data_IF_201558047295
#
_entry.id   IF_201558047295
#
_cell.length_a   1.000
_cell.length_b   1.000
_cell.length_c   1.000
_cell.angle_alpha   90.00
_cell.angle_beta   90.00
_cell.angle_gamma   90.00
#
_symmetry.space_group_name_H-M   'P 1'
#
loop_
_entity.id
_entity.type
_entity.pdbx_description
1 polymer ?
#
# COMPACT_ATOMS: atom_id res chain seq x y z
N UNK A 1 -2.17 10.66 36.26
CA UNK A 1 -2.79 9.93 35.79
C UNK A 1 -3.40 10.18 34.40
N UNK A 2 -2.71 9.43 33.16
CA UNK A 2 -3.16 9.56 31.85
C UNK A 2 -4.17 8.61 31.54
N UNK A 3 -5.44 8.84 31.12
CA UNK A 3 -6.52 7.84 30.84
C UNK A 3 -5.98 6.74 30.17
N UNK A 4 -6.41 5.61 30.63
CA UNK A 4 -5.50 4.43 29.57
C UNK A 4 -6.95 3.89 28.31
N UNK A 5 -6.57 4.96 27.64
CA UNK A 5 -7.32 4.35 25.82
C UNK A 5 -7.57 3.03 25.75
N UNK A 6 -8.36 2.53 26.14
CA UNK A 6 -8.86 0.91 25.94
C UNK A 6 -8.91 1.21 23.99
N UNK A 7 -8.32 0.09 23.58
CA UNK A 7 -8.31 0.31 22.12
C UNK A 7 -9.87 0.34 21.60
N UNK A 8 -9.60 0.85 20.50
CA UNK A 8 -11.11 1.22 19.48
C UNK A 8 -11.77 -0.49 19.43
N UNK A 9 -12.55 -0.43 19.54
CA UNK A 9 -13.19 -2.34 18.83
C UNK A 9 -12.82 -1.67 17.49
N UNK A 10 -12.06 -3.06 16.65
CA UNK A 10 -12.13 -2.80 15.36
C UNK A 10 -13.73 -2.83 14.14
N UNK A 11 -13.72 -2.16 13.61
CA UNK A 11 -14.59 -1.65 12.50
C UNK A 11 -16.20 -3.06 12.48
N UNK A 12 -17.08 -3.14 13.24
CA UNK A 12 -17.93 -4.30 13.20
C UNK A 12 -19.03 -3.73 12.26
N UNK A 13 -19.02 -4.39 11.39
CA UNK A 13 -19.96 -4.64 10.20
C UNK A 13 -21.01 -3.51 10.22
N UNK A 14 -21.23 -2.73 9.02
CA UNK A 14 -22.61 -2.13 8.55
C UNK A 14 -23.09 -3.56 7.86
N UNK A 15 -24.28 -3.78 8.21
CA UNK A 15 -25.01 -4.60 6.89
C UNK A 15 -25.25 -3.89 5.60
N UNK A 16 -24.23 -4.10 4.91
CA UNK A 16 -25.25 -3.84 3.43
C UNK A 16 -25.91 -4.36 2.91
N UNK A 17 -27.56 -3.64 2.52
CA UNK A 17 -28.43 -4.26 1.82
C UNK A 17 -27.79 -4.40 0.47
N UNK A 18 -27.65 -5.59 0.03
CA UNK A 18 -27.98 -6.25 -1.04
C UNK A 18 -26.47 -6.35 -1.79
N UNK A 19 -25.89 -7.90 -1.54
CA UNK A 19 -24.93 -8.24 -2.40
C UNK A 19 -23.47 -7.87 -2.89
N UNK A 20 -23.10 -6.96 -2.34
CA UNK A 20 -21.15 -6.73 -2.28
C UNK A 20 -20.93 -7.18 -1.13
N UNK A 21 -19.85 -8.01 -1.28
CA UNK A 21 -18.34 -8.63 -0.63
C UNK A 21 -17.90 -7.03 0.10
N UNK A 22 -17.81 -7.15 2.02
CA UNK A 22 -17.44 -6.52 2.42
C UNK A 22 -15.96 -5.85 2.25
N UNK A 23 -16.02 -4.64 1.63
CA UNK A 23 -14.63 -3.63 2.02
C UNK A 23 -14.42 -3.12 3.25
N UNK A 24 -12.83 -3.89 3.51
CA UNK A 24 -12.31 -3.35 5.29
C UNK A 24 -11.97 -1.84 4.81
N UNK A 25 -12.80 -1.22 6.26
CA UNK A 25 -12.19 0.86 6.20
C UNK A 25 -11.68 0.28 7.17
N UNK A 26 -10.64 1.54 6.29
CA UNK A 26 -8.80 1.72 7.19
C UNK A 26 -8.86 2.71 8.22
N UNK A 27 -10.13 3.75 7.42
CA UNK A 27 -10.11 5.07 7.73
C UNK A 27 -9.87 5.24 9.14
N UNK A 28 -8.84 6.17 9.59
CA UNK A 28 -8.44 5.96 11.41
C UNK A 28 -8.07 5.30 11.81
N UNK A 29 -7.63 4.10 11.40
CA UNK A 29 -7.17 3.53 12.46
C UNK A 29 -5.35 3.08 12.59
N UNK A 30 -4.68 2.93 13.54
CA UNK A 30 -3.59 3.12 14.07
C UNK A 30 -2.89 2.19 13.84
N UNK A 31 -1.54 2.76 13.38
CA UNK A 31 -0.57 1.29 12.91
C UNK A 31 -0.50 0.07 13.49
N UNK A 32 -0.90 -0.34 14.48
CA UNK A 32 -1.23 -1.36 15.59
C UNK A 32 -2.59 -1.97 14.90
N UNK A 33 -3.55 -1.43 15.26
CA UNK A 33 -4.73 -2.04 14.30
C UNK A 33 -4.87 -1.99 12.86
N UNK A 34 -3.81 -1.82 12.38
CA UNK A 34 -3.69 -1.88 10.73
C UNK A 34 -2.83 -3.32 10.49
N UNK A 35 -2.03 -3.60 10.99
CA UNK A 35 -0.83 -4.54 10.86
C UNK A 35 -2.23 -5.81 11.80
N UNK A 36 -2.58 -5.70 12.75
CA UNK A 36 -3.65 -6.97 13.60
C UNK A 36 -4.52 -7.34 12.11
N UNK A 37 -5.30 -5.83 11.69
CA UNK A 37 -6.26 -6.60 10.37
C UNK A 37 -5.89 -7.20 9.19
N UNK A 38 -5.05 -6.55 9.24
CA UNK A 38 -4.03 -7.40 7.87
C UNK A 38 -4.00 -8.96 8.48
N UNK A 39 -3.58 -8.93 9.43
CA UNK A 39 -2.69 -10.37 10.01
C UNK A 39 -3.81 -11.27 9.90
N UNK A 40 -5.41 -10.54 10.86
CA UNK A 40 -6.34 -11.65 10.81
C UNK A 40 -7.77 -11.61 9.53
N UNK A 41 -7.39 -10.73 8.81
CA UNK A 41 -8.37 -10.73 7.36
C UNK A 41 -7.52 -10.49 6.00
N UNK A 42 -6.15 -10.94 6.32
CA UNK A 42 -5.64 -10.35 4.23
C UNK A 42 -6.29 -11.37 3.73
N UNK A 43 -6.90 -12.64 3.88
CA UNK A 43 -7.18 -13.72 2.78
C UNK A 43 -8.67 -13.23 2.17
N UNK A 44 -9.14 -11.82 3.15
CA UNK A 44 -10.55 -11.09 2.13
C UNK A 44 -10.04 -10.16 1.55
N UNK A 45 -9.06 -9.19 1.48
CA UNK A 45 -8.25 -8.50 0.81
C UNK A 45 -8.72 -9.00 -0.75
N UNK A 46 -9.00 -7.85 -2.16
CA UNK A 46 -8.94 -8.18 -3.24
C UNK A 46 -7.66 -6.87 -3.42
N UNK A 47 -7.52 -6.82 -4.82
CA UNK A 47 -6.18 -6.22 -5.45
C UNK A 47 -6.81 -4.40 -4.88
N UNK A 48 -7.25 -3.98 -5.01
CA UNK A 48 -7.92 -2.32 -4.24
C UNK A 48 -7.37 -2.60 -2.82
N UNK A 49 -8.05 -3.09 -2.04
CA UNK A 49 -7.59 -2.99 -0.91
C UNK A 49 -6.45 -3.25 -0.07
N UNK A 50 -4.86 -3.76 -0.61
CA UNK A 50 -3.54 -3.20 -0.74
C UNK A 50 -3.45 -2.31 -0.57
N UNK A 51 -3.57 -1.61 -1.81
CA UNK A 51 -3.16 0.02 -2.19
C UNK A 51 -4.12 1.01 -0.61
N UNK A 52 -4.76 0.48 -0.24
CA UNK A 52 -5.59 1.28 0.54
C UNK A 52 -5.17 1.08 1.54
N UNK A 53 -4.89 0.18 2.14
CA UNK A 53 -4.11 -0.85 3.03
C UNK A 53 -2.58 -0.34 3.34
N UNK A 54 -2.18 0.35 2.18
CA UNK A 54 -0.84 0.41 1.99
C UNK A 54 -0.61 1.29 2.96
N UNK A 55 -1.73 2.47 1.95
CA UNK A 55 -1.83 3.79 1.86
C UNK A 55 -1.84 4.62 3.64
N UNK A 56 -2.90 3.66 4.23
CA UNK A 56 -3.29 4.04 5.53
C UNK A 56 -2.04 3.63 6.44
N UNK A 57 -1.50 2.54 6.45
CA UNK A 57 -0.22 2.72 7.20
C UNK A 57 0.88 3.00 7.20
N UNK A 58 1.02 4.07 6.14
CA UNK A 58 1.94 4.87 5.80
C UNK A 58 1.67 5.59 6.53
N UNK A 59 0.57 6.43 6.67
CA UNK A 59 0.23 7.49 6.78
C UNK A 59 -0.20 7.19 8.33
N UNK A 60 -0.01 6.40 9.27
CA UNK A 60 -0.28 6.15 10.78
C UNK A 60 0.63 5.84 11.43
N UNK A 61 1.94 5.21 10.73
CA UNK A 61 3.14 4.80 11.15
C UNK A 61 4.33 5.45 12.04
N UNK A 62 3.96 6.76 12.12
CA UNK A 62 4.48 8.57 12.69
C UNK A 62 3.78 8.84 13.69
N UNK A 63 2.94 7.91 14.40
CA UNK A 63 1.55 8.40 15.10
C UNK A 63 1.80 7.24 17.07
N UNK A 64 2.49 6.38 16.40
CA UNK A 64 2.16 5.41 17.40
C UNK A 64 3.41 4.46 17.29
N UNK A 65 4.44 4.40 18.62
CA UNK A 65 5.46 2.85 19.04
C UNK A 65 4.10 1.39 18.70
N UNK A 66 5.38 1.08 17.63
CA UNK A 66 4.82 -0.32 17.37
C UNK A 66 6.50 -0.77 17.64
N UNK A 67 6.52 -2.47 18.42
CA UNK A 67 7.49 -2.62 18.55
C UNK A 67 8.02 -2.78 17.38
N UNK A 68 9.69 -2.97 17.07
CA UNK A 68 9.91 -3.09 16.11
C UNK A 68 9.98 -4.99 15.75
N UNK A 69 10.02 -5.30 16.31
CA UNK A 69 9.63 -7.14 16.15
C UNK A 69 8.17 -7.47 15.32
N UNK A 70 7.39 -7.00 15.94
CA UNK A 70 5.53 -7.05 15.64
C UNK A 70 5.62 -6.03 14.07
N UNK A 71 6.66 -4.96 13.90
CA UNK A 71 6.81 -3.93 13.12
C UNK A 71 7.40 -4.58 11.62
N UNK A 72 8.68 -5.17 12.00
CA UNK A 72 9.38 -6.19 10.81
C UNK A 72 8.21 -7.34 10.13
N UNK A 73 7.77 -8.05 11.44
CA UNK A 73 6.84 -8.99 11.19
C UNK A 73 5.67 -9.07 10.31
N UNK A 74 5.05 -8.28 10.76
CA UNK A 74 3.50 -6.91 10.30
C UNK A 74 4.22 -6.86 8.77
N UNK A 75 4.98 -6.24 8.22
CA UNK A 75 5.33 -5.70 7.08
C UNK A 75 6.07 -6.75 6.18
N UNK A 76 6.49 -8.26 6.47
CA UNK A 76 7.05 -8.94 6.37
C UNK A 76 6.10 -10.39 5.81
N UNK A 77 4.87 -10.17 6.31
CA UNK A 77 3.56 -10.90 6.13
C UNK A 77 2.77 -9.96 5.01
N UNK A 78 2.91 -8.81 5.22
CA UNK A 78 2.22 -7.90 4.03
C UNK A 78 3.13 -7.81 2.83
N UNK A 79 4.62 -8.01 2.69
CA UNK A 79 5.11 -8.01 1.83
C UNK A 79 4.79 -9.65 0.97
N UNK A 80 4.88 -10.25 1.24
CA UNK A 80 4.41 -11.90 0.83
C UNK A 80 3.11 -12.22 0.32
N UNK A 81 1.76 -11.28 0.69
CA UNK A 81 0.44 -11.50 0.06
C UNK A 81 0.54 -10.58 -0.86
N UNK A 82 0.71 -8.62 -0.97
CA UNK A 82 0.77 -8.10 -1.49
C UNK A 82 1.68 -8.45 -3.36
N UNK A 83 2.83 -9.41 -2.83
CA UNK A 83 3.34 -9.98 -4.22
C UNK A 83 2.61 -10.79 -4.75
N UNK A 84 1.86 -11.84 -4.61
CA UNK A 84 0.86 -12.63 -5.01
C UNK A 84 -0.47 -11.50 -5.69
N UNK A 85 -0.82 -10.51 -5.07
CA UNK A 85 -1.69 -10.28 -5.60
C UNK A 85 -1.01 -9.10 -6.55
N UNK A 86 0.19 -8.38 -6.83
CA UNK A 86 0.42 -7.55 -8.22
C UNK A 86 -0.17 -7.07 -9.08
N UNK A 87 -0.15 -8.33 -9.62
CA UNK A 87 -1.08 -8.77 -11.39
C UNK A 87 -2.45 -8.05 -11.15
N UNK A 88 -3.55 -8.19 -9.70
CA UNK A 88 -4.48 -7.82 -9.61
C UNK A 88 -4.66 -6.72 -9.07
N UNK A 89 -3.42 -5.55 -8.74
CA UNK A 89 -3.67 -3.95 -7.90
C UNK A 89 -4.16 -3.15 -9.64
N UNK A 90 -5.16 -2.99 -9.22
CA UNK A 90 -5.41 -1.44 -10.66
C UNK A 90 -4.64 -0.47 -10.38
N UNK A 91 -4.40 0.30 -11.24
CA UNK A 91 -3.15 1.39 -11.57
C UNK A 91 -2.88 2.43 -9.92
N UNK A 92 -4.08 2.75 -9.58
CA UNK A 92 -4.46 3.90 -8.68
C UNK A 92 -3.56 2.78 -7.36
N UNK A 93 -3.62 1.77 -7.48
CA UNK A 93 -3.18 0.70 -5.74
C UNK A 93 -1.92 0.92 -6.41
N UNK A 94 -1.19 0.59 -7.13
CA UNK A 94 -0.27 0.33 -7.54
C UNK A 94 0.78 1.51 -6.89
N UNK A 95 0.21 2.50 -8.08
CA UNK A 95 0.72 4.01 -7.25
C UNK A 95 0.64 4.18 -5.52
N UNK A 96 -0.98 3.71 -4.76
CA UNK A 96 -0.41 4.12 -3.25
C UNK A 96 0.55 2.99 -2.91
N UNK A 97 0.60 2.11 -3.46
CA UNK A 97 1.50 0.78 -2.35
C UNK A 97 3.01 0.94 -2.59
N UNK A 98 3.25 1.85 -4.06
CA UNK A 98 4.38 2.07 -3.59
C UNK A 98 5.17 3.31 -3.35
N UNK A 99 4.28 4.46 -2.96
CA UNK A 99 4.06 5.69 -1.84
C UNK A 99 4.00 5.58 -0.18
N UNK A 100 3.23 4.04 -0.64
CA UNK A 100 3.36 3.09 1.08
C UNK A 100 4.58 2.93 1.62
N UNK A 101 5.10 2.32 0.58
CA UNK A 101 6.29 1.29 1.07
C UNK A 101 7.58 2.57 1.16
N UNK A 102 7.28 3.33 0.31
CA UNK A 102 8.84 4.54 0.18
C UNK A 102 8.41 5.41 1.30
N UNK A 103 6.93 5.87 1.76
CA UNK A 103 6.63 6.56 2.92
C UNK A 103 7.35 5.57 4.36
N UNK A 104 6.94 4.14 4.41
CA UNK A 104 7.96 3.62 5.71
C UNK A 104 9.17 3.40 5.53
N UNK A 105 9.90 3.62 4.74
CA UNK A 105 11.37 3.89 4.48
C UNK A 105 11.20 1.83 4.68
N UNK A 106 10.77 1.25 3.35
CA UNK A 106 11.05 0.39 2.76
C UNK A 106 11.59 0.70 1.51
N UNK A 107 13.17 0.03 1.01
CA UNK A 107 14.50 1.13 0.13
C UNK A 107 14.40 -0.13 -0.57
N UNK A 108 15.32 -0.16 -1.30
CA UNK A 108 15.83 -1.12 -2.27
C UNK A 108 16.86 -2.43 -1.45
N UNK A 109 16.07 -2.60 -0.15
CA UNK A 109 16.30 -4.09 0.22
C UNK A 109 16.41 -5.51 -0.57
N UNK A 110 17.03 -5.73 -0.88
CA UNK A 110 17.03 -7.12 -0.89
C UNK A 110 15.97 -8.41 -0.96
N UNK A 111 15.40 -7.96 0.22
CA UNK A 111 14.09 -8.86 0.28
C UNK A 111 12.62 -8.04 -0.33
N UNK A 112 12.88 -7.02 -0.35
CA UNK A 112 11.55 -5.90 -0.85
C UNK A 112 11.72 -6.09 -2.41
N UNK A 113 13.07 -6.07 -2.93
CA UNK A 113 12.98 -6.05 -4.51
C UNK A 113 12.40 -7.11 -5.48
N UNK A 114 11.70 -7.91 -4.91
CA UNK A 114 10.72 -8.56 -6.14
C UNK A 114 9.52 -7.67 -5.59
N UNK A 115 8.66 -7.31 -4.72
CA UNK A 115 7.87 -6.14 -5.04
C UNK A 115 7.85 -4.90 -5.38
N UNK A 116 9.23 -4.49 -5.00
CA UNK A 116 9.46 -3.32 -5.99
C UNK A 116 9.25 -3.93 -7.77
N UNK A 117 9.80 -4.34 -7.82
CA UNK A 117 10.05 -4.87 -9.65
C UNK A 117 8.59 -5.27 -10.17
N UNK A 118 7.78 -6.03 -9.28
CA UNK A 118 6.19 -6.75 -9.83
C UNK A 118 5.69 -5.25 -9.69
N UNK A 119 5.69 -4.23 -8.69
CA UNK A 119 4.93 -2.95 -9.18
C UNK A 119 5.48 -2.12 -10.06
N UNK A 120 6.64 -1.62 -10.84
CA UNK A 120 7.32 -1.50 -11.17
C UNK A 120 6.51 -1.89 -12.88
N UNK A 121 6.39 -3.21 -12.91
CA UNK A 121 5.83 -3.64 -14.44
C UNK A 121 4.69 -3.50 -14.42
N UNK A 122 3.84 -3.85 -13.22
CA UNK A 122 2.64 -3.51 -13.25
C UNK A 122 2.20 -2.08 -13.58
N UNK A 123 3.36 -0.82 -12.67
CA UNK A 123 2.88 0.18 -13.51
C UNK A 123 3.21 0.58 -14.85
N UNK A 124 3.90 0.00 -15.52
CA UNK A 124 4.33 -0.04 -16.82
C UNK A 124 3.07 -0.27 -17.87
N UNK A 125 2.37 -1.21 -17.46
CA UNK A 125 1.29 -2.00 -18.26
C UNK A 125 -0.05 -1.35 -17.89
N UNK A 126 0.43 -0.76 -16.80
CA UNK A 126 -1.20 -0.07 -16.51
C UNK A 126 -0.94 1.94 -16.82
N UNK A 127 0.06 2.03 -17.28
CA UNK A 127 0.42 3.76 -16.87
C UNK A 127 -0.52 4.58 -17.53
N UNK A 128 -1.36 4.09 -18.90
CA UNK A 128 -1.90 5.03 -19.99
C UNK A 128 -3.15 5.29 -19.06
N UNK A 129 -3.22 4.65 -17.93
CA UNK A 129 -4.52 4.75 -17.06
C UNK A 129 -4.63 5.61 -15.80
N UNK A 130 -3.08 6.09 -15.70
CA UNK A 130 -2.72 6.73 -14.59
C UNK A 130 -3.70 8.15 -14.42
N UNK A 131 -3.57 8.66 -13.02
CA UNK A 131 -4.06 10.04 -13.00
C UNK A 131 -2.85 10.94 -12.80
N UNK A 132 -2.61 12.33 -12.73
CA UNK A 132 -1.70 13.11 -12.66
C UNK A 132 -0.72 12.67 -10.96
N UNK A 133 -1.84 12.63 -10.15
CA UNK A 133 -1.27 11.84 -8.73
C UNK A 133 -0.64 10.63 -8.69
N UNK A 134 -1.29 9.37 -9.48
CA UNK A 134 -0.85 8.24 -9.52
C UNK A 134 0.80 8.14 -10.46
N UNK A 135 0.99 9.00 -11.44
CA UNK A 135 2.53 9.47 -12.09
C UNK A 135 3.35 10.01 -11.16
N UNK A 136 3.00 11.12 -10.64
CA UNK A 136 3.79 12.18 -9.41
C UNK A 136 4.20 10.80 -8.05
N UNK A 137 3.26 10.40 -7.61
CA UNK A 137 3.37 9.19 -6.62
C UNK A 137 4.35 8.18 -6.85
N UNK A 138 4.00 7.98 -8.09
CA UNK A 138 5.07 6.56 -8.34
C UNK A 138 6.26 7.04 -8.88
N UNK A 139 6.94 8.16 -9.47
CA UNK A 139 7.72 8.95 -10.04
C UNK A 139 8.63 8.89 -8.32
N UNK A 140 7.92 9.57 -7.27
CA UNK A 140 8.59 9.85 -5.67
C UNK A 140 8.72 8.54 -5.61
N UNK A 141 7.66 7.65 -5.28
CA UNK A 141 8.00 6.37 -4.61
C UNK A 141 9.32 5.94 -5.10
N UNK A 142 10.10 5.64 -6.52
CA UNK A 142 11.02 5.00 -6.79
C UNK A 142 12.05 5.53 -6.63
N UNK A 143 11.98 7.36 -6.50
CA UNK A 143 13.43 8.05 -6.33
C UNK A 143 13.62 7.65 -4.96
N UNK A 144 12.31 7.72 -4.17
CA UNK A 144 12.53 7.82 -2.59
C UNK A 144 13.53 6.52 -2.20
N UNK A 145 12.70 5.84 -2.81
CA UNK A 145 13.17 4.08 -2.72
C UNK A 145 14.78 3.98 -2.95
N UNK A 146 14.63 4.69 -4.06
CA UNK A 146 16.45 4.57 -4.82
C UNK A 146 16.65 3.11 -4.99
N UNK A 147 15.10 2.80 -6.05
CA UNK A 147 14.87 1.72 -6.88
C UNK A 147 15.02 1.97 -8.41
N UNK A 148 15.86 1.59 -9.14
CA UNK A 148 16.24 1.93 -10.13
C UNK A 148 14.65 1.14 -10.95
N UNK A 149 13.89 2.26 -11.92
CA UNK A 149 12.78 1.23 -12.75
C UNK A 149 12.77 2.50 -13.82
N UNK A 150 13.76 2.11 -15.08
CA UNK A 150 13.75 2.72 -16.17
C UNK A 150 12.82 3.07 -16.82
N UNK A 151 11.96 1.87 -17.31
CA UNK A 151 10.80 1.27 -18.12
C UNK A 151 9.73 2.27 -17.46
N UNK A 152 9.35 2.19 -16.22
CA UNK A 152 8.09 3.38 -15.61
C UNK A 152 8.31 4.42 -15.43
N UNK A 153 10.03 5.18 -15.50
CA UNK A 153 10.12 6.33 -16.28
C UNK A 153 9.98 6.88 -17.46
N UNK A 154 10.23 6.17 -18.11
CA UNK A 154 9.91 6.20 -19.37
C UNK A 154 8.32 6.56 -20.09
N UNK A 155 7.95 5.13 -19.41
CA UNK A 155 6.24 5.04 -19.61
C UNK A 155 5.10 6.14 -19.09
N UNK A 156 5.94 7.23 -17.78
CA UNK A 156 5.12 7.95 -17.21
C UNK A 156 6.16 9.47 -17.94
N UNK A 157 7.21 9.28 -18.55
CA UNK A 157 7.37 10.60 -19.55
C UNK A 157 6.65 10.59 -20.49
N UNK A 158 6.37 9.64 -21.18
CA UNK A 158 5.59 9.17 -21.97
C UNK A 158 4.50 9.78 -22.08
N UNK A 159 3.47 9.19 -20.87
CA UNK A 159 2.00 9.85 -20.68
C UNK A 159 2.12 11.02 -20.26
N UNK A 160 2.83 12.14 -19.59
CA UNK A 160 2.92 12.89 -19.25
C UNK A 160 3.48 14.43 -20.33
N UNK A 161 3.87 14.02 -21.27
CA UNK A 161 4.07 14.68 -22.61
C UNK A 161 2.71 14.51 -23.45
N UNK A 162 2.29 13.00 -23.11
CA UNK A 162 0.85 12.97 -24.14
C UNK A 162 -0.48 14.00 -23.72
N UNK A 163 -0.07 14.31 -22.31
CA UNK A 163 -1.41 15.20 -21.67
C UNK A 163 -1.14 16.40 -21.55
N UNK A 164 0.20 17.07 -21.45
CA UNK A 164 0.96 18.36 -21.34
C UNK A 164 1.00 19.31 -22.74
#
# INVERSE_FOLDING_TARGET
>A
PRPSSAPRPLPTREPLASGGQPFLNFNGLSAVELLRAFREHSERFRGPQYGAWWNSLAKASGKELVGEQDWQDGLGTARTATLKMVKDLGPTDVARTAWGLAKLGVRNQPEWRPLWGGLAERAVETSSKFNEQALANSVWAYATAGHAAPALFEAVAAEAARRG
#
